data_IF_242751910591
#
_entry.id   IF_242751910591
#
_cell.length_a   1.000
_cell.length_b   1.000
_cell.length_c   1.000
_cell.angle_alpha   90.00
_cell.angle_beta   90.00
_cell.angle_gamma   90.00
#
_symmetry.space_group_name_H-M   'P 1'
#
loop_
_entity.id
_entity.type
_entity.pdbx_description
1 polymer ?
#
# COMPACT_ATOMS: atom_id res chain seq x y z
N UNK A 1 -16.36 11.13 0.00
CA UNK A 1 -16.72 9.71 -0.25
C UNK A 1 -15.42 8.73 -0.02
N UNK A 2 -14.35 8.71 -0.62
CA UNK A 2 -13.65 8.05 0.06
C UNK A 2 -13.04 7.98 1.47
N UNK A 3 -12.77 8.97 1.42
CA UNK A 3 -11.97 9.41 2.48
C UNK A 3 -12.74 8.72 3.81
N UNK A 4 -14.08 9.16 4.11
CA UNK A 4 -14.86 8.70 5.14
C UNK A 4 -15.23 7.10 5.16
N UNK A 5 -15.38 6.23 3.87
CA UNK A 5 -14.80 4.99 3.85
C UNK A 5 -13.80 4.58 4.45
N UNK A 6 -12.87 5.19 3.92
CA UNK A 6 -12.10 4.13 4.27
C UNK A 6 -11.92 4.48 5.84
N UNK A 7 -12.04 5.45 6.38
CA UNK A 7 -11.82 5.27 8.05
C UNK A 7 -12.47 4.71 8.63
N UNK A 8 -13.47 4.40 7.95
CA UNK A 8 -14.53 3.24 8.83
C UNK A 8 -14.03 1.92 8.78
N UNK A 9 -13.78 1.68 7.31
CA UNK A 9 -12.54 0.24 6.66
C UNK A 9 -11.70 -0.05 8.06
N UNK A 10 -11.13 1.42 8.12
CA UNK A 10 -9.73 0.94 8.81
C UNK A 10 -10.18 0.66 10.20
N UNK A 11 -11.40 1.45 10.92
CA UNK A 11 -11.57 1.33 12.09
C UNK A 11 -12.24 0.04 12.53
N UNK A 12 -13.21 -0.51 11.14
CA UNK A 12 -12.98 -2.27 12.07
C UNK A 12 -12.21 -2.61 11.34
N UNK A 13 -11.31 -2.89 10.84
CA UNK A 13 -10.20 -4.00 10.91
C UNK A 13 -9.19 -3.63 12.29
N UNK A 14 -8.88 -2.51 13.07
CA UNK A 14 -8.34 -2.43 14.12
C UNK A 14 -9.34 -2.63 15.30
N UNK A 15 -10.11 -2.28 15.46
CA UNK A 15 -11.01 -2.80 16.04
C UNK A 15 -11.59 -3.98 16.61
N UNK A 16 -12.22 -4.71 15.15
CA UNK A 16 -13.00 -5.88 15.10
C UNK A 16 -11.79 -6.89 14.57
N UNK A 17 -10.49 -6.70 14.30
CA UNK A 17 -9.75 -7.37 13.52
C UNK A 17 -10.52 -8.31 12.40
N UNK A 18 -11.28 -6.83 11.71
CA UNK A 18 -12.08 -7.48 10.14
C UNK A 18 -11.52 -7.69 9.13
N UNK A 19 -11.22 -8.94 8.58
CA UNK A 19 -10.60 -9.07 7.47
C UNK A 19 -10.51 -8.62 6.51
N UNK A 20 -12.25 -8.75 6.36
CA UNK A 20 -13.41 -8.14 4.98
C UNK A 20 -13.09 -6.88 4.71
N UNK A 21 -12.73 -6.14 5.80
CA UNK A 21 -12.79 -4.41 5.53
C UNK A 21 -11.00 -4.61 4.87
N UNK A 22 -10.13 -5.12 5.31
CA UNK A 22 -9.28 -4.86 4.95
C UNK A 22 -9.24 -5.25 3.19
N UNK A 23 -9.80 -6.31 3.46
CA UNK A 23 -9.95 -7.11 1.64
C UNK A 23 -10.64 -5.80 0.73
N UNK A 24 -11.57 -5.12 1.43
CA UNK A 24 -12.35 -4.12 0.48
C UNK A 24 -11.07 -2.96 0.35
N UNK A 25 -10.66 -3.03 1.55
CA UNK A 25 -9.40 -1.35 1.07
C UNK A 25 -8.36 -1.86 0.05
N UNK A 26 -7.63 -2.67 -0.08
CA UNK A 26 -6.88 -3.60 -0.90
C UNK A 26 -7.53 -3.51 -2.59
N UNK A 27 -8.66 -4.23 -2.63
CA UNK A 27 -9.85 -4.10 -3.83
C UNK A 27 -9.50 -2.44 -4.38
N UNK A 28 -10.14 -1.54 -3.49
CA UNK A 28 -10.03 -0.52 -3.89
C UNK A 28 -8.72 0.24 -4.48
N UNK A 29 -7.89 0.05 -3.77
CA UNK A 29 -6.45 0.62 -3.90
C UNK A 29 -5.33 -0.07 -4.81
N UNK A 30 -5.60 -1.62 -5.27
CA UNK A 30 -4.74 -2.35 -5.61
C UNK A 30 -4.65 -1.73 -7.16
N UNK A 31 -5.56 -1.61 -7.81
CA UNK A 31 -5.38 -1.07 -9.32
C UNK A 31 -4.43 0.52 -9.66
N UNK A 32 -4.43 0.98 -8.53
CA UNK A 32 -3.65 2.20 -8.56
C UNK A 32 -2.08 2.17 -8.05
N UNK A 33 -2.03 0.75 -6.96
CA UNK A 33 -0.71 0.41 -6.84
C UNK A 33 -0.32 -0.56 -7.34
N UNK A 34 -0.36 -1.07 -8.52
CA UNK A 34 0.01 -1.81 -9.34
C UNK A 34 0.15 -0.78 -10.62
N UNK A 35 -0.60 -0.11 -10.52
CA UNK A 35 -0.29 1.08 -12.15
C UNK A 35 0.94 1.59 -11.59
N UNK A 36 1.36 2.09 -10.02
CA UNK A 36 2.39 2.69 -9.69
C UNK A 36 3.40 1.62 -9.99
N UNK A 37 3.60 0.15 -9.62
CA UNK A 37 4.56 -0.51 -10.02
C UNK A 37 4.68 -0.39 -11.16
N UNK A 38 3.75 -0.98 -12.53
CA UNK A 38 4.13 -0.62 -13.66
C UNK A 38 5.18 0.42 -14.23
N UNK A 39 4.69 1.21 -13.55
CA UNK A 39 5.21 3.00 -14.07
C UNK A 39 6.56 2.52 -13.94
N UNK A 40 6.85 2.16 -12.59
CA UNK A 40 8.61 1.57 -12.27
C UNK A 40 9.15 0.96 -12.66
N UNK A 41 8.73 -0.30 -13.22
CA UNK A 41 9.26 -1.17 -13.53
C UNK A 41 9.30 -1.21 -14.72
N UNK A 42 8.71 -0.37 -16.09
CA UNK A 42 8.56 -0.28 -17.09
C UNK A 42 8.01 -1.10 -18.18
N UNK A 43 7.34 -1.44 -16.99
CA UNK A 43 5.57 -2.78 -17.57
C UNK A 43 5.80 -4.13 -16.86
N UNK A 44 6.71 -4.57 -16.35
CA UNK A 44 6.57 -5.60 -15.94
C UNK A 44 5.33 -6.20 -15.18
N UNK A 45 4.53 -6.58 -15.49
CA UNK A 45 3.58 -7.21 -14.91
C UNK A 45 3.43 -8.03 -13.63
N UNK A 46 4.47 -8.84 -14.14
CA UNK A 46 4.43 -10.35 -12.66
C UNK A 46 5.41 -9.77 -11.30
N UNK A 47 6.64 -8.68 -12.08
CA UNK A 47 6.69 -7.64 -10.98
C UNK A 47 5.95 -6.96 -9.94
N UNK A 48 5.08 -5.99 -10.90
CA UNK A 48 4.62 -5.03 -10.18
C UNK A 48 3.36 -5.65 -9.14
N UNK A 49 3.09 -6.83 -9.72
CA UNK A 49 2.24 -7.79 -8.84
C UNK A 49 3.01 -8.18 -7.64
N UNK A 50 3.92 -8.37 -7.72
CA UNK A 50 4.80 -8.74 -6.53
C UNK A 50 5.14 -7.40 -5.68
N UNK A 51 5.14 -6.85 -5.86
CA UNK A 51 5.18 -5.54 -5.39
C UNK A 51 4.26 -5.10 -4.72
N UNK A 52 3.35 -5.00 -5.57
CA UNK A 52 2.00 -4.66 -4.80
C UNK A 52 1.20 -5.26 -3.65
N UNK A 53 1.84 -6.49 -4.10
CA UNK A 53 1.40 -8.12 -3.07
C UNK A 53 2.06 -7.11 -1.59
N UNK A 54 3.54 -6.98 -1.67
CA UNK A 54 4.31 -6.87 -0.62
C UNK A 54 4.03 -5.59 0.04
N UNK A 55 3.50 -4.56 -0.67
CA UNK A 55 2.89 -3.42 -0.49
C UNK A 55 1.77 -3.75 0.91
N UNK A 56 1.16 -4.52 0.09
CA UNK A 56 -0.08 -4.66 0.96
C UNK A 56 -0.20 -5.26 1.88
N UNK A 57 0.76 -6.63 2.54
CA UNK A 57 1.05 -7.04 3.30
C UNK A 57 2.00 -6.40 4.55
N UNK A 58 2.74 -5.54 3.94
CA UNK A 58 3.18 -4.02 4.89
C UNK A 58 2.25 -3.54 5.39
N UNK A 59 1.36 -2.96 4.70
CA UNK A 59 0.08 -1.91 4.78
C UNK A 59 -0.41 -2.67 6.15
N UNK A 60 -0.94 -3.86 6.40
CA UNK A 60 -1.66 -4.52 7.46
C UNK A 60 -1.19 -4.70 8.17
N UNK A 61 0.33 -5.35 8.13
CA UNK A 61 1.15 -5.28 9.81
C UNK A 61 1.62 -3.59 9.99
N UNK A 62 1.25 -2.66 9.48
CA UNK A 62 1.74 -1.75 10.06
C UNK A 62 -0.05 -0.52 10.13
N UNK A 63 -0.74 -1.28 10.07
CA UNK A 63 -2.07 -0.71 10.03
C UNK A 63 -2.45 0.19 11.43
N UNK A 64 -1.77 -0.27 12.23
CA UNK A 64 -1.54 0.32 13.83
C UNK A 64 -1.71 1.71 13.82
N UNK A 65 -0.17 1.69 12.97
CA UNK A 65 0.74 3.32 13.06
C UNK A 65 -0.08 4.21 12.29
N UNK A 66 -0.99 4.24 11.47
CA UNK A 66 -1.82 4.85 10.47
C UNK A 66 -2.65 5.78 11.61
N UNK A 67 -2.06 6.83 11.55
CA UNK A 67 -2.80 7.86 12.73
C UNK A 67 -4.17 9.05 12.02
N UNK A 68 -4.18 8.56 10.27
CA UNK A 68 -4.80 9.72 10.12
C UNK A 68 -4.74 10.84 9.78
N UNK A 69 -3.41 11.41 10.14
CA UNK A 69 -2.65 12.47 9.81
C UNK A 69 -2.29 13.03 7.98
N UNK A 70 -2.71 11.76 7.52
CA UNK A 70 -2.76 11.99 5.85
C UNK A 70 -3.96 10.61 5.56
N UNK A 71 -4.59 11.26 4.11
CA UNK A 71 -5.24 10.16 3.89
C UNK A 71 -4.77 9.06 3.85
N UNK A 72 -5.33 7.75 3.61
CA UNK A 72 -5.41 6.10 3.49
C UNK A 72 -4.30 5.99 2.28
N UNK A 73 -4.83 6.76 1.25
CA UNK A 73 -4.38 6.56 -0.15
C UNK A 73 -2.34 7.28 -0.20
N UNK A 74 -2.71 8.54 0.93
CA UNK A 74 -1.00 8.77 0.44
C UNK A 74 -0.47 8.04 2.11
N UNK A 75 -1.10 7.29 2.57
CA UNK A 75 -0.17 6.30 3.46
C UNK A 75 -0.13 5.36 2.84
N UNK A 76 -0.50 4.47 2.35
CA UNK A 76 -0.11 3.36 1.39
C UNK A 76 0.78 3.48 0.08
N UNK A 77 0.70 4.86 -0.57
CA UNK A 77 1.40 4.84 -1.78
C UNK A 77 2.98 5.45 -1.08
N UNK A 78 2.79 5.42 0.18
CA UNK A 78 4.42 5.93 1.01
C UNK A 78 5.26 4.85 1.19
N UNK A 79 4.22 3.74 1.55
CA UNK A 79 4.41 2.28 1.73
C UNK A 79 5.00 1.49 0.32
N UNK A 80 4.00 1.76 -0.80
CA UNK A 80 4.52 0.99 -1.99
C UNK A 80 6.21 1.81 -2.75
N UNK A 81 6.16 2.61 -2.22
CA UNK A 81 7.62 4.17 -2.33
C UNK A 81 8.49 3.46 -1.67
N UNK A 82 8.14 3.07 -0.23
CA UNK A 82 9.07 2.75 0.10
C UNK A 82 10.02 1.14 -0.06
N UNK A 83 8.60 0.10 -0.43
CA UNK A 83 8.73 -1.25 -1.03
C UNK A 83 9.83 -1.15 -1.88
N UNK A 84 9.47 -0.09 -2.90
CA UNK A 84 10.10 -0.57 -4.23
C UNK A 84 11.84 0.15 -4.25
N UNK A 85 12.11 0.84 -3.03
CA UNK A 85 13.50 1.78 -2.69
C UNK A 85 14.29 0.36 -2.37
N UNK A 86 13.45 -0.56 -1.19
CA UNK A 86 14.02 -1.15 -0.44
C UNK A 86 13.80 -2.65 -1.55
N UNK A 87 13.65 -3.03 -2.22
CA UNK A 87 13.75 -4.11 -3.14
C UNK A 87 14.47 -3.96 -4.81
N UNK A 88 14.50 -2.60 -5.14
CA UNK A 88 15.30 -2.47 -6.64
C UNK A 88 15.82 -1.01 -6.23
N UNK A 89 15.83 -0.06 -5.28
CA UNK A 89 16.22 1.07 -5.95
C UNK A 89 17.71 1.88 -5.01
N UNK A 90 17.26 1.08 -3.50
CA UNK A 90 18.35 1.53 -2.26
C UNK A 90 19.82 1.61 -3.02
N UNK A 91 20.20 0.48 -3.61
CA UNK A 91 21.72 0.14 -3.97
C UNK A 91 21.88 0.96 -4.98
N UNK A 92 20.68 1.90 -5.78
CA UNK A 92 21.30 2.59 -7.40
C UNK A 92 21.82 3.79 -6.46
N UNK A 93 21.26 4.30 -5.24
CA UNK A 93 21.60 5.41 -4.50
C UNK A 93 22.44 5.61 -3.77
N UNK A 94 23.17 4.35 -3.54
CA UNK A 94 24.17 4.05 -2.51
C UNK A 94 23.56 5.06 -1.77
N UNK A 95 23.68 5.12 -1.59
CA UNK A 95 23.45 5.75 -1.16
C UNK A 95 24.08 6.31 -0.60
N UNK A 96 24.51 6.53 -1.18
CA UNK A 96 24.93 7.40 -1.73
C UNK A 96 24.91 7.95 -1.09
#
# INVERSE_FOLDING_TARGET
>A
MSKNEDILLIAKCLLNDDRRAYTRLVDKYHPQIKRFFLNQTLGDAMFSDELAQETFIKAYTSLRSFKGLSSFSTWIFRIAYNVFYDLCGVEMFGRV
#
